data_IF_353515780404
#
_entry.id   IF_353515780404
#
_cell.length_a   1.000
_cell.length_b   1.000
_cell.length_c   1.000
_cell.angle_alpha   90.00
_cell.angle_beta   90.00
_cell.angle_gamma   90.00
#
_symmetry.space_group_name_H-M   'P 1'
#
loop_
_entity.id
_entity.type
_entity.pdbx_description
1 polymer ?
#
# COMPACT_ATOMS: atom_id res chain seq x y z
N UNK A 1 17.73 17.24 3.19
CA UNK A 1 16.56 17.35 3.78
C UNK A 1 15.58 16.34 4.34
N UNK A 2 15.59 16.11 5.07
CA UNK A 2 14.54 14.73 5.32
C UNK A 2 13.59 15.14 5.09
N UNK A 3 12.40 14.54 4.76
CA UNK A 3 10.79 15.19 4.66
C UNK A 3 10.46 14.33 5.57
N UNK A 4 10.99 14.51 6.96
CA UNK A 4 9.83 13.90 7.81
C UNK A 4 8.32 13.68 7.85
N UNK A 5 7.70 12.93 7.44
CA UNK A 5 6.28 12.53 7.15
C UNK A 5 5.94 12.93 8.41
N UNK A 6 4.13 13.48 8.62
CA UNK A 6 4.00 13.91 9.92
C UNK A 6 3.13 12.61 10.55
N UNK A 7 4.07 11.65 11.36
CA UNK A 7 3.25 10.43 11.91
C UNK A 7 2.76 10.83 12.75
N UNK A 8 2.64 11.75 13.85
CA UNK A 8 2.21 11.91 14.84
C UNK A 8 0.79 13.12 14.54
N UNK A 9 0.58 14.00 13.88
CA UNK A 9 -0.81 14.68 13.80
C UNK A 9 -1.33 13.98 12.91
N UNK A 10 -3.02 14.35 13.68
CA UNK A 10 -4.62 13.92 13.35
C UNK A 10 -4.31 13.98 11.36
N UNK A 11 -4.71 13.32 10.75
CA UNK A 11 -5.04 13.71 9.30
C UNK A 11 -6.61 12.96 9.24
N UNK A 12 -7.35 14.31 8.46
CA UNK A 12 -8.32 14.44 8.11
C UNK A 12 -8.76 12.71 7.27
N UNK A 13 -7.98 12.08 6.23
CA UNK A 13 -8.55 11.52 5.54
C UNK A 13 -8.18 9.99 6.98
N UNK A 14 -7.44 9.63 8.12
CA UNK A 14 -7.42 9.27 8.85
C UNK A 14 -8.85 9.24 9.96
N UNK A 15 -9.70 10.58 9.72
CA UNK A 15 -10.96 10.69 10.78
C UNK A 15 -10.46 11.35 11.83
N UNK A 16 -9.14 11.79 11.68
CA UNK A 16 -8.82 12.91 12.85
C UNK A 16 -7.90 11.91 13.80
N UNK A 17 -7.31 10.87 13.56
CA UNK A 17 -6.30 9.95 14.19
C UNK A 17 -4.71 10.46 13.25
N UNK A 18 -3.50 9.98 14.06
CA UNK A 18 -2.47 10.11 13.57
C UNK A 18 -2.15 8.68 12.52
N UNK A 19 -1.36 8.95 11.69
CA UNK A 19 -0.83 7.53 10.92
C UNK A 19 0.13 6.68 12.19
N UNK A 20 0.73 7.02 13.14
CA UNK A 20 1.21 6.48 14.20
C UNK A 20 0.15 5.57 14.79
N UNK A 21 -0.76 6.04 15.57
CA UNK A 21 -1.86 5.26 15.91
C UNK A 21 -2.98 4.77 14.48
N UNK A 22 -3.12 4.18 13.72
CA UNK A 22 -3.59 3.52 12.49
C UNK A 22 -2.55 2.60 12.20
N UNK A 23 -1.24 2.45 12.40
CA UNK A 23 -0.33 1.38 12.42
C UNK A 23 -0.41 0.69 13.66
N UNK A 24 -0.54 1.11 14.80
CA UNK A 24 -0.53 0.08 15.84
C UNK A 24 -2.08 -0.52 15.82
N UNK A 25 -3.05 0.15 15.27
CA UNK A 25 -4.47 -0.46 15.42
C UNK A 25 -4.43 -2.14 14.43
N UNK A 26 -3.25 -1.60 13.58
CA UNK A 26 -3.33 -2.68 12.27
C UNK A 26 -2.47 -3.29 12.61
N UNK A 27 -1.33 -3.42 13.34
CA UNK A 27 -0.55 -4.72 13.75
C UNK A 27 -1.16 -5.40 14.51
N UNK A 28 -2.34 -5.34 15.56
CA UNK A 28 -2.95 -6.32 15.96
C UNK A 28 -3.76 -7.36 15.37
N UNK A 29 -4.17 -7.19 13.99
CA UNK A 29 -4.88 -7.75 13.24
C UNK A 29 -3.71 -8.26 12.04
N UNK A 30 -2.86 -7.81 11.91
CA UNK A 30 -1.93 -7.77 10.52
C UNK A 30 -0.76 -8.95 10.88
N UNK A 31 -0.61 -10.10 10.07
CA UNK A 31 0.33 -10.91 10.54
C UNK A 31 1.85 -10.90 9.95
N UNK A 32 3.04 -10.91 10.64
CA UNK A 32 3.92 -10.45 10.17
C UNK A 32 4.51 -10.60 9.37
N UNK A 33 5.42 -10.72 8.35
CA UNK A 33 5.67 -10.71 6.80
C UNK A 33 6.49 -12.45 7.08
N UNK A 34 6.95 -12.50 7.90
CA UNK A 34 7.99 -13.87 7.85
C UNK A 34 6.40 -15.35 7.85
N UNK A 35 5.69 -14.79 8.91
CA UNK A 35 4.38 -15.87 9.05
C UNK A 35 3.79 -15.90 7.54
N UNK A 36 3.47 -15.15 6.71
CA UNK A 36 2.66 -15.21 5.53
C UNK A 36 3.53 -15.23 4.43
N UNK A 37 5.07 -14.98 4.73
CA UNK A 37 6.13 -14.68 3.29
C UNK A 37 5.87 -16.63 2.35
N UNK A 38 5.94 -17.26 3.62
CA UNK A 38 5.80 -18.84 2.65
C UNK A 38 4.72 -19.39 2.24
N UNK A 39 3.94 -18.57 2.28
CA UNK A 39 2.70 -18.97 1.57
C UNK A 39 2.47 -17.91 0.10
N UNK A 40 3.24 -17.10 0.15
CA UNK A 40 3.12 -15.89 -0.91
C UNK A 40 3.38 -17.04 -2.18
N UNK A 41 2.51 -16.56 -3.35
CA UNK A 41 2.96 -17.18 -4.53
C UNK A 41 2.77 -16.14 -5.72
N UNK A 42 4.15 -15.85 -6.42
CA UNK A 42 4.33 -14.60 -7.13
C UNK A 42 3.53 -15.34 -8.88
N UNK A 43 3.27 -16.15 -8.98
CA UNK A 43 2.29 -16.52 -9.86
C UNK A 43 0.94 -16.78 -9.73
N UNK A 44 0.42 -16.07 -8.73
CA UNK A 44 -1.06 -15.77 -8.19
C UNK A 44 -1.07 -14.46 -8.48
N UNK A 45 -0.32 -13.63 -8.48
CA UNK A 45 -0.17 -12.09 -8.71
C UNK A 45 -0.93 -11.68 -10.08
N UNK A 46 -1.43 -10.73 -10.31
CA UNK A 46 -2.14 -10.56 -11.30
C UNK A 46 -1.38 -9.98 -12.21
N UNK A 47 -0.58 -9.39 -12.02
CA UNK A 47 0.64 -8.78 -12.41
C UNK A 47 2.02 -9.43 -12.18
N UNK A 48 2.00 -10.11 -13.22
CA UNK A 48 3.27 -10.59 -13.17
C UNK A 48 4.90 -10.38 -13.45
N UNK A 49 4.63 -9.65 -14.36
CA UNK A 49 6.01 -8.79 -15.09
C UNK A 49 5.32 -7.07 -14.76
N UNK A 50 6.14 -6.29 -13.66
CA UNK A 50 5.79 -4.85 -13.49
C UNK A 50 6.18 -4.55 -14.55
N UNK A 51 5.38 -3.87 -15.75
CA UNK A 51 6.06 -2.99 -16.76
C UNK A 51 5.11 -1.50 -16.65
N UNK A 52 6.07 -0.75 -16.14
CA UNK A 52 5.32 0.82 -15.77
C UNK A 52 4.84 1.35 -17.07
N UNK A 53 5.31 0.89 -18.10
CA UNK A 53 4.94 1.55 -19.78
C UNK A 53 3.98 0.91 -19.82
N UNK A 54 3.77 -0.29 -19.92
CA UNK A 54 2.27 -0.39 -20.61
C UNK A 54 1.35 -0.22 -19.19
N UNK A 55 1.49 -0.47 -18.30
CA UNK A 55 0.50 -0.27 -17.25
C UNK A 55 0.01 1.14 -17.04
N UNK A 56 0.65 2.24 -17.50
CA UNK A 56 0.57 3.56 -18.01
C UNK A 56 -0.46 3.87 -19.06
N UNK A 57 -0.28 2.87 -20.25
CA UNK A 57 -0.62 3.16 -21.64
C UNK A 57 -2.29 2.69 -21.24
N UNK A 58 -2.16 1.71 -20.41
CA UNK A 58 -3.30 0.75 -20.04
C UNK A 58 -4.27 1.76 -19.66
N UNK A 59 -3.72 2.39 -18.43
CA UNK A 59 -4.67 3.09 -17.21
C UNK A 59 -4.83 4.18 -18.12
N UNK A 60 -4.16 5.06 -19.78
CA UNK A 60 -4.98 6.26 -20.08
C UNK A 60 -5.55 5.76 -20.88
N UNK A 61 -5.82 4.22 -21.59
CA UNK A 61 -6.54 3.91 -22.80
C UNK A 61 -8.17 3.84 -21.99
N UNK A 62 -7.63 2.92 -20.69
CA UNK A 62 -8.99 2.40 -19.53
C UNK A 62 -9.78 3.78 -19.23
N UNK A 63 -9.16 5.26 -18.69
CA UNK A 63 -10.07 6.16 -18.12
C UNK A 63 -10.45 6.94 -19.50
N UNK A 64 -10.73 6.81 -21.14
CA UNK A 64 -11.09 7.46 -22.07
C UNK A 64 -12.69 7.19 -22.46
N UNK A 65 -13.05 6.19 -21.24
CA UNK A 65 -14.71 5.57 -21.50
C UNK A 65 -15.60 6.15 -20.77
#
# INVERSE_FOLDING_TARGET
MAIFYNWQHPHGSLKGKPPSAIVVELSEITPFSEEVNNNYKIDNERIQIANSHTDLIMKKLKGSL
#
